data_IF_568700273427
#
_entry.id   IF_568700273427
#
_cell.length_a   1.000
_cell.length_b   1.000
_cell.length_c   1.000
_cell.angle_alpha   90.00
_cell.angle_beta   90.00
_cell.angle_gamma   90.00
#
_symmetry.space_group_name_H-M   'P 1'
#
loop_
_entity.id
_entity.type
_entity.pdbx_description
1 polymer ?
#
# COMPACT_ATOMS: atom_id res chain seq x y z
N UNK A 1 20.21 -25.01 -33.47
CA UNK A 1 19.27 -24.09 -32.99
C UNK A 1 18.73 -25.19 -31.22
N UNK A 2 19.61 -24.75 -30.38
CA UNK A 2 18.63 -25.10 -29.05
C UNK A 2 17.43 -24.39 -28.52
N UNK A 3 16.38 -24.92 -28.77
CA UNK A 3 15.48 -24.25 -28.29
C UNK A 3 15.52 -24.60 -27.03
N UNK A 4 15.50 -23.43 -26.09
CA UNK A 4 15.67 -23.35 -24.53
C UNK A 4 14.72 -22.93 -24.33
N UNK A 5 13.78 -24.18 -23.78
CA UNK A 5 12.33 -24.52 -23.36
C UNK A 5 12.71 -23.79 -22.15
N UNK A 6 12.04 -22.27 -21.72
CA UNK A 6 12.13 -21.71 -20.51
C UNK A 6 10.92 -22.40 -19.86
N UNK A 7 11.41 -23.29 -19.05
CA UNK A 7 10.02 -23.84 -17.80
C UNK A 7 8.95 -22.72 -17.43
N UNK A 8 7.93 -22.23 -17.89
CA UNK A 8 7.10 -21.22 -17.42
C UNK A 8 5.97 -22.27 -16.23
N UNK A 9 6.46 -21.49 -15.04
CA UNK A 9 5.93 -21.32 -13.82
C UNK A 9 4.33 -21.08 -13.78
N UNK A 10 3.66 -21.24 -14.43
CA UNK A 10 1.96 -20.83 -14.85
C UNK A 10 1.30 -20.19 -13.45
N UNK A 11 1.21 -21.66 -12.76
CA UNK A 11 0.84 -21.72 -11.56
C UNK A 11 1.22 -20.71 -10.56
N UNK A 12 2.61 -20.84 -10.23
CA UNK A 12 3.22 -19.57 -9.79
C UNK A 12 2.77 -17.97 -9.68
N UNK A 13 3.10 -17.91 -11.05
CA UNK A 13 2.47 -16.31 -11.42
C UNK A 13 0.95 -16.39 -11.42
N UNK A 14 0.97 -17.01 -11.47
CA UNK A 14 -1.06 -16.77 -11.14
C UNK A 14 -1.41 -16.62 -9.34
N UNK A 15 -0.80 -17.69 -8.64
CA UNK A 15 -0.74 -17.22 -7.38
C UNK A 15 0.18 -15.85 -6.94
N UNK A 16 0.97 -15.32 -7.67
CA UNK A 16 1.66 -14.03 -7.24
C UNK A 16 0.58 -13.27 -7.50
N UNK A 17 0.00 -13.11 -8.42
CA UNK A 17 -1.10 -12.20 -8.93
C UNK A 17 -2.06 -12.04 -8.22
N UNK A 18 -2.57 -13.34 -7.63
CA UNK A 18 -3.62 -13.42 -6.49
C UNK A 18 -3.20 -12.74 -5.61
N UNK A 19 -1.94 -12.69 -4.91
CA UNK A 19 -1.43 -12.02 -3.59
C UNK A 19 -1.40 -10.77 -4.10
N UNK A 20 -0.91 -9.97 -5.12
CA UNK A 20 -1.06 -8.73 -5.18
C UNK A 20 -2.34 -8.09 -5.44
N UNK A 21 -3.24 -8.48 -5.75
CA UNK A 21 -4.61 -8.22 -6.02
C UNK A 21 -5.55 -8.47 -4.29
N UNK A 22 -4.92 -9.46 -3.63
CA UNK A 22 -5.38 -9.33 -2.13
C UNK A 22 -4.08 -8.23 -1.43
N UNK A 23 -3.72 -8.02 -1.58
CA UNK A 23 -2.88 -6.81 -0.66
C UNK A 23 -3.63 -5.40 -1.23
N UNK A 24 -3.86 -5.60 -2.60
CA UNK A 24 -3.90 -4.49 -2.92
C UNK A 24 -5.40 -3.91 -2.59
N UNK A 25 -6.20 -4.80 -2.25
CA UNK A 25 -7.45 -4.68 -1.71
C UNK A 25 -8.17 -4.60 -0.39
N UNK A 26 -6.78 -5.63 0.34
CA UNK A 26 -7.06 -5.22 1.86
C UNK A 26 -6.50 -3.89 2.31
N UNK A 27 -5.39 -3.68 1.67
CA UNK A 27 -4.78 -1.87 1.77
C UNK A 27 -5.68 -0.93 1.69
N UNK A 28 -6.56 -0.68 -0.14
CA UNK A 28 -7.86 0.00 0.38
C UNK A 28 -8.79 0.01 1.29
N UNK A 29 -9.38 -1.25 1.76
CA UNK A 29 -10.09 -1.45 2.57
C UNK A 29 -10.03 -1.00 3.76
N UNK A 30 -8.76 -1.01 4.09
CA UNK A 30 -7.93 -0.53 5.42
C UNK A 30 -7.44 1.15 5.37
N UNK A 31 -7.09 1.57 4.14
CA UNK A 31 -7.72 2.74 3.90
C UNK A 31 -8.94 3.75 4.47
N UNK A 32 -10.32 2.60 3.49
CA UNK A 32 -11.49 3.14 3.92
C UNK A 32 -11.96 3.12 5.53
N UNK A 33 -11.54 2.16 5.83
CA UNK A 33 -12.01 2.02 7.79
C UNK A 33 -11.78 3.34 8.35
N UNK A 34 -9.52 3.49 8.08
CA UNK A 34 -9.17 4.30 8.94
C UNK A 34 -9.69 5.84 8.33
N UNK A 35 -10.25 5.79 7.46
CA UNK A 35 -11.23 7.32 6.68
C UNK A 35 -10.16 7.72 6.22
N UNK A 36 -9.21 7.27 5.35
CA UNK A 36 -7.66 7.99 5.16
C UNK A 36 -7.83 8.56 3.20
N UNK A 37 -9.59 8.62 3.15
CA UNK A 37 -9.69 8.94 1.67
C UNK A 37 -9.92 10.71 1.20
N UNK A 38 -8.66 11.19 1.91
CA UNK A 38 -8.98 12.62 1.35
C UNK A 38 -8.91 13.08 -0.03
N UNK A 39 -8.65 12.23 -0.82
CA UNK A 39 -7.92 12.72 -2.22
C UNK A 39 -8.16 11.37 -3.56
N UNK A 40 -8.72 9.79 -2.40
CA UNK A 40 -8.61 8.69 -3.29
C UNK A 40 -7.09 8.33 -4.23
N UNK A 41 -6.35 9.65 -4.30
CA UNK A 41 -4.95 9.72 -4.91
C UNK A 41 -3.94 8.51 -4.90
N UNK A 42 -3.65 8.16 -2.94
CA UNK A 42 -3.21 6.71 -2.89
C UNK A 42 -3.74 5.24 -3.33
N UNK A 43 -5.18 5.39 -3.33
CA UNK A 43 -6.12 4.12 -3.70
C UNK A 43 -6.21 4.29 -5.22
N UNK A 44 -5.87 4.95 -5.81
CA UNK A 44 -5.67 4.63 -7.51
C UNK A 44 -4.53 4.78 -7.91
N UNK A 45 -3.58 4.91 -7.12
CA UNK A 45 -2.07 4.69 -7.67
C UNK A 45 -1.77 3.41 -7.34
N UNK A 46 -2.12 2.67 -6.48
CA UNK A 46 -2.01 1.39 -5.87
C UNK A 46 -2.41 0.64 -6.79
N UNK A 47 -1.44 -0.35 -7.18
CA UNK A 47 -1.69 -1.27 -8.24
C UNK A 47 0.25 -2.20 -7.84
N UNK A 48 0.02 -3.14 -8.61
CA UNK A 48 0.77 -4.90 -8.63
C UNK A 48 1.47 -4.55 -10.03
N UNK A 49 2.30 -5.52 -10.26
CA UNK A 49 2.63 -6.26 -11.68
C UNK A 49 3.75 -7.52 -10.90
N UNK A 50 3.87 -8.86 -11.72
CA UNK A 50 4.58 -9.54 -11.66
C UNK A 50 5.35 -9.84 -12.73
N UNK A 51 6.68 -9.95 -12.23
CA UNK A 51 8.02 -10.47 -13.20
C UNK A 51 8.86 -10.95 -12.97
N UNK A 52 9.78 -11.87 -14.24
CA UNK A 52 10.66 -13.09 -14.18
C UNK A 52 11.52 -12.09 -14.58
N UNK A 53 12.32 -11.98 -13.63
CA UNK A 53 13.73 -11.65 -13.63
C UNK A 53 15.07 -13.14 -13.77
N UNK A 54 15.66 -13.42 -14.72
CA UNK A 54 15.91 -14.21 -14.96
C UNK A 54 14.91 -15.58 -14.04
N UNK A 55 15.52 -16.30 -13.26
CA UNK A 55 15.01 -17.56 -12.58
C UNK A 55 14.24 -17.03 -11.29
N UNK A 56 14.39 -15.78 -11.33
CA UNK A 56 13.13 -15.39 -10.11
C UNK A 56 11.78 -14.90 -10.29
N UNK A 57 10.56 -14.85 -9.80
CA UNK A 57 9.78 -14.19 -9.92
C UNK A 57 9.62 -13.03 -8.64
N UNK A 58 9.07 -11.45 -9.48
CA UNK A 58 8.69 -10.76 -8.52
C UNK A 58 7.93 -10.09 -8.35
N UNK A 59 6.97 -9.77 -6.84
CA UNK A 59 5.59 -8.90 -7.59
C UNK A 59 6.26 -7.70 -6.67
N UNK A 60 5.77 -7.14 -7.49
CA UNK A 60 6.31 -5.55 -7.31
C UNK A 60 4.72 -4.71 -6.77
N UNK A 61 5.12 -4.16 -5.77
CA UNK A 61 3.73 -2.97 -5.94
C UNK A 61 3.82 -1.58 -5.90
N UNK A 62 3.28 -0.79 -6.77
CA UNK A 62 3.26 0.58 -6.71
C UNK A 62 2.25 1.45 -5.62
N UNK A 63 3.35 2.33 -4.66
CA UNK A 63 2.33 3.04 -3.65
C UNK A 63 3.08 4.17 -4.23
N UNK A 64 2.10 5.38 -4.15
CA UNK A 64 2.58 6.64 -3.45
C UNK A 64 3.78 6.85 -2.10
N UNK A 65 5.07 7.83 -2.58
CA UNK A 65 5.89 8.30 -1.80
C UNK A 65 5.38 8.38 -0.53
N UNK A 66 4.04 8.69 -0.21
CA UNK A 66 3.49 9.48 1.13
C UNK A 66 3.41 8.05 1.77
N UNK A 67 3.02 6.98 1.61
CA UNK A 67 2.47 5.71 2.18
C UNK A 67 3.73 5.71 3.59
N UNK A 68 5.11 5.41 3.14
CA UNK A 68 5.79 6.03 4.21
C UNK A 68 5.61 6.47 5.36
N UNK A 69 4.54 7.40 5.57
CA UNK A 69 4.15 8.15 6.62
C UNK A 69 3.17 7.51 7.16
N UNK A 70 2.29 7.06 6.69
CA UNK A 70 0.73 6.73 7.01
C UNK A 70 1.49 4.86 7.80
N UNK A 71 2.61 4.63 7.19
CA UNK A 71 3.39 3.16 8.24
C UNK A 71 3.86 3.46 8.99
N UNK A 72 4.90 4.32 9.02
CA UNK A 72 5.91 4.63 10.24
C UNK A 72 5.07 5.56 11.31
N UNK A 73 4.24 6.42 10.78
CA UNK A 73 4.00 8.12 11.45
C UNK A 73 5.07 8.82 11.01
N UNK A 74 4.62 10.02 12.06
CA UNK A 74 5.82 11.00 12.24
C UNK A 74 5.89 11.10 13.90
N UNK A 75 6.03 10.49 14.61
CA UNK A 75 6.52 11.06 15.94
C UNK A 75 7.17 11.71 16.35
N UNK A 76 7.50 12.40 17.83
CA UNK A 76 8.00 13.30 18.34
C UNK A 76 9.45 13.38 17.98
N UNK A 77 10.07 12.43 17.23
CA UNK A 77 10.92 12.63 16.98
C UNK A 77 11.09 12.45 15.13
N UNK A 78 10.22 13.12 14.84
CA UNK A 78 9.76 12.68 13.22
C UNK A 78 10.78 13.82 12.77
N UNK A 79 10.62 13.70 11.27
CA UNK A 79 11.81 14.52 10.07
C UNK A 79 11.27 15.94 10.31
N UNK A 80 10.43 16.27 10.52
CA UNK A 80 9.93 17.79 10.64
C UNK A 80 10.24 18.28 11.85
N UNK A 81 9.90 17.75 12.65
CA UNK A 81 10.82 18.43 14.24
C UNK A 81 12.46 18.19 14.16
N UNK A 82 13.16 17.04 14.14
CA UNK A 82 14.67 17.13 13.49
C UNK A 82 14.81 18.08 12.65
N UNK A 83 14.24 18.40 11.76
CA UNK A 83 14.88 19.66 10.21
C UNK A 83 14.59 20.92 10.98
N UNK A 84 13.60 21.12 12.13
CA UNK A 84 13.08 22.26 12.59
C UNK A 84 12.10 22.90 11.65
N UNK A 85 11.65 21.62 10.72
CA UNK A 85 10.62 22.46 9.78
C UNK A 85 9.21 21.97 10.00
N UNK A 86 8.49 22.79 10.05
CA UNK A 86 6.78 22.49 10.27
C UNK A 86 5.96 21.68 9.05
N UNK A 87 5.00 20.70 8.93
CA UNK A 87 4.58 20.43 7.74
C UNK A 87 3.94 20.84 6.74
N UNK A 88 4.03 20.66 5.67
CA UNK A 88 3.27 21.21 4.56
C UNK A 88 2.01 22.70 4.83
N UNK A 89 1.23 23.39 4.73
CA UNK A 89 0.01 23.80 4.84
C UNK A 89 -0.73 23.69 4.31
N UNK A 90 -0.58 23.31 2.64
CA UNK A 90 -1.46 23.20 1.75
C UNK A 90 -1.75 22.08 1.48
N UNK A 91 -1.23 20.99 1.61
CA UNK A 91 -1.77 19.51 1.86
C UNK A 91 -2.43 19.38 2.87
N UNK A 92 -2.63 20.18 3.88
CA UNK A 92 -3.21 19.46 5.18
C UNK A 92 -4.52 20.30 4.96
N UNK A 93 -4.37 21.82 4.69
CA UNK A 93 -5.84 22.55 4.21
C UNK A 93 -6.43 22.10 2.72
N UNK A 94 -5.90 21.21 1.51
CA UNK A 94 -6.81 20.92 1.09
C UNK A 94 -7.21 19.18 1.82
N UNK A 95 -6.73 18.90 2.55
CA UNK A 95 -7.37 17.60 3.17
C UNK A 95 -8.56 17.62 4.10
N UNK A 96 -8.31 19.08 5.11
CA UNK A 96 -9.67 19.73 5.77
C UNK A 96 -10.89 20.06 4.69
N UNK A 97 -10.52 20.51 3.60
CA UNK A 97 -11.21 20.99 2.30
C UNK A 97 -12.08 20.02 1.70
N UNK A 98 -11.49 18.70 1.85
CA UNK A 98 -12.06 17.37 0.76
C UNK A 98 -12.70 16.74 2.07
N UNK A 99 -12.13 16.66 3.24
CA UNK A 99 -12.56 15.87 4.16
C UNK A 99 -14.16 16.87 5.17
N UNK A 100 -15.03 16.12 4.85
CA UNK A 100 -16.50 16.76 5.59
C UNK A 100 -15.97 16.80 7.39
N UNK A 101 -14.89 17.58 7.98
CA UNK A 101 -14.37 17.73 9.35
C UNK A 101 -15.33 18.57 10.09
N UNK A 102 -16.28 18.08 10.54
CA UNK A 102 -16.77 19.40 11.14
C UNK A 102 -16.02 20.12 12.36
N UNK A 103 -16.19 21.62 12.79
CA UNK A 103 -15.60 22.42 13.56
C UNK A 103 -15.80 21.72 14.86
N UNK A 104 -14.55 21.39 15.50
CA UNK A 104 -14.84 20.67 17.20
C UNK A 104 -14.81 21.72 18.33
N UNK A 105 -14.83 22.75 17.91
CA UNK A 105 -15.24 23.91 18.77
C UNK A 105 -16.19 25.25 18.69
N UNK A 106 -16.62 25.55 19.32
CA UNK A 106 -17.55 27.15 19.18
C UNK A 106 -17.02 27.77 18.19
N UNK A 107 -15.95 28.43 18.69
CA UNK A 107 -15.22 29.79 18.24
C UNK A 107 -15.18 28.96 16.27
N UNK A 108 -14.83 28.02 15.81
CA UNK A 108 -14.75 27.81 15.21
C UNK A 108 -15.77 27.35 14.13
N UNK A 109 -17.08 26.89 15.09
CA UNK A 109 -18.76 26.91 14.66
C UNK A 109 -18.88 28.26 14.04
N UNK A 110 -18.95 29.14 14.55
CA UNK A 110 -19.33 30.50 14.12
C UNK A 110 -18.55 31.52 13.40
N UNK A 111 -17.05 30.75 12.95
CA UNK A 111 -16.28 31.39 11.83
C UNK A 111 -16.85 31.05 10.31
N UNK A 112 -16.96 31.77 9.12
CA UNK A 112 -17.04 31.17 7.81
C UNK A 112 -16.56 30.16 7.31
N UNK A 113 -16.76 29.49 6.97
CA UNK A 113 -16.10 28.27 6.62
C UNK A 113 -14.83 27.99 6.11
N UNK A 114 -14.80 29.09 4.97
CA UNK A 114 -13.25 29.22 4.57
C UNK A 114 -12.44 29.63 5.43
N UNK A 115 -12.60 30.41 6.51
CA UNK A 115 -11.65 30.60 7.48
C UNK A 115 -11.65 29.79 9.09
N UNK A 116 -12.86 29.10 9.07
CA UNK A 116 -12.35 27.95 9.81
C UNK A 116 -12.10 26.87 9.34
N UNK A 117 -12.07 26.62 8.30
CA UNK A 117 -10.97 25.07 7.52
C UNK A 117 -9.82 25.75 7.46
N UNK A 118 -9.18 26.83 6.57
CA UNK A 118 -7.85 27.06 7.00
C UNK A 118 -7.02 27.37 9.31
N UNK A 119 -7.81 28.00 9.69
CA UNK A 119 -7.71 27.62 11.13
C UNK A 119 -7.47 26.05 11.73
N UNK A 120 -8.58 25.37 10.79
CA UNK A 120 -8.51 23.75 11.52
C UNK A 120 -6.98 23.26 11.01
N UNK A 121 -6.84 23.62 9.62
CA UNK A 121 -5.55 23.09 8.70
C UNK A 121 -4.55 23.70 9.85
N UNK A 122 -4.43 24.92 10.46
CA UNK A 122 -2.92 25.68 11.11
C UNK A 122 -3.06 24.89 12.52
N UNK A 123 -4.34 24.14 12.92
CA UNK A 123 -4.43 23.73 14.38
C UNK A 123 -3.75 22.24 14.25
N UNK A 124 -3.94 21.59 13.07
CA UNK A 124 -3.56 20.26 12.90
C UNK A 124 -2.31 20.42 12.58
N UNK A 125 -1.85 21.12 11.90
CA UNK A 125 -0.19 21.31 11.33
C UNK A 125 0.78 21.27 12.65
N UNK A 126 0.01 22.41 13.94
CA UNK A 126 0.74 22.08 14.81
C UNK A 126 0.58 21.04 15.62
N UNK A 127 -0.61 20.57 15.91
CA UNK A 127 -0.53 19.76 16.68
C UNK A 127 0.45 17.85 15.68
N UNK A 128 0.39 18.14 14.53
CA UNK A 128 1.49 16.95 13.64
C UNK A 128 2.82 17.50 14.41
N UNK A 129 3.18 18.98 14.07
CA UNK A 129 4.61 19.37 14.25
C UNK A 129 5.29 18.98 15.83
N UNK A 130 4.28 19.35 17.05
CA UNK A 130 4.63 18.49 18.36
C UNK A 130 4.77 17.03 18.54
N UNK A 131 3.41 16.62 18.50
CA UNK A 131 2.91 15.17 18.44
C UNK A 131 3.42 14.16 17.61
N UNK A 132 3.44 15.03 16.20
CA UNK A 132 3.50 13.38 15.34
C UNK A 132 2.05 12.98 15.12
N UNK A 133 2.46 12.12 14.20
CA UNK A 133 1.28 11.14 13.65
C UNK A 133 1.38 9.66 13.85
N UNK A 134 0.33 9.06 14.31
CA UNK A 134 0.50 6.94 14.83
C UNK A 134 0.70 6.52 13.78
N UNK A 135 2.19 5.62 13.48
CA UNK A 135 2.07 4.79 13.01
C UNK A 135 0.75 4.16 12.70
N UNK A 136 0.06 3.65 11.13
CA UNK A 136 -0.67 3.16 10.82
C UNK A 136 -0.52 1.31 10.04
N UNK A 137 0.45 1.12 10.39
CA UNK A 137 0.83 0.01 9.81
C UNK A 137 -0.03 -0.41 8.93
N UNK A 138 -0.64 -0.16 7.56
CA UNK A 138 -1.50 -0.46 6.67
C UNK A 138 -0.89 -1.20 5.99
N UNK A 139 0.58 -1.93 5.40
CA UNK A 139 1.05 -2.46 4.71
C UNK A 139 1.38 -3.94 4.76
N UNK A 140 1.73 -3.67 6.19
CA UNK A 140 1.55 -4.79 7.04
C UNK A 140 0.46 -5.43 7.83
N UNK A 141 -0.41 -4.82 7.52
CA UNK A 141 -1.39 -5.45 7.98
C UNK A 141 -2.33 -5.75 6.65
N UNK A 142 -2.32 -5.51 5.65
CA UNK A 142 -2.42 -5.88 4.38
C UNK A 142 -1.76 -6.77 3.74
N UNK A 143 -0.76 -7.39 4.18
CA UNK A 143 0.06 -8.65 4.38
C UNK A 143 -0.63 -9.78 4.57
N UNK A 144 -0.72 -10.62 3.73
CA UNK A 144 -1.18 -12.18 3.93
C UNK A 144 0.20 -12.85 5.30
N UNK A 145 -0.05 -13.82 6.04
CA UNK A 145 0.80 -14.29 6.86
C UNK A 145 2.14 -15.25 6.04
N UNK A 146 2.89 -14.82 6.65
CA UNK A 146 4.17 -15.88 6.57
C UNK A 146 4.14 -17.06 5.75
N UNK A 147 3.07 -17.83 6.65
CA UNK A 147 3.09 -18.88 6.45
C UNK A 147 2.05 -19.55 5.35
N UNK A 148 1.22 -18.41 5.61
CA UNK A 148 0.38 -18.50 4.29
C UNK A 148 0.66 -18.41 2.89
N UNK A 149 1.59 -17.76 3.00
CA UNK A 149 2.48 -17.85 1.69
C UNK A 149 3.46 -18.08 1.23
N UNK A 150 4.45 -18.86 2.70
CA UNK A 150 5.11 -20.18 2.22
C UNK A 150 3.82 -21.79 1.70
N UNK A 151 3.50 -21.70 2.63
CA UNK A 151 2.75 -23.12 1.82
C UNK A 151 1.76 -22.65 0.91
N UNK A 152 1.15 -21.72 -0.14
CA UNK A 152 1.05 -21.57 -1.15
C UNK A 152 1.71 -21.71 -2.15
N UNK A 153 2.62 -21.00 -1.93
CA UNK A 153 3.92 -21.41 -2.59
C UNK A 153 4.69 -22.45 -3.19
N UNK A 154 4.81 -23.30 -2.22
CA UNK A 154 5.27 -24.30 -2.31
C UNK A 154 4.36 -25.49 -3.34
N UNK A 155 3.02 -25.39 -2.95
CA UNK A 155 1.93 -25.99 -3.44
C UNK A 155 1.89 -25.77 -5.00
N UNK A 156 2.72 -24.04 -5.52
CA UNK A 156 2.37 -23.83 -7.04
C UNK A 156 3.18 -24.26 -7.22
N UNK A 157 4.69 -24.43 -6.71
CA UNK A 157 5.99 -24.52 -7.35
C UNK A 157 6.07 -26.06 -7.96
N UNK A 158 5.22 -27.08 -7.13
CA UNK A 158 5.10 -28.64 -7.07
C UNK A 158 4.16 -28.80 -7.76
N UNK A 159 2.84 -28.04 -8.41
CA UNK A 159 2.13 -28.31 -9.39
C UNK A 159 2.65 -27.97 -10.50
N UNK A 160 3.54 -27.04 -10.46
CA UNK A 160 4.11 -26.62 -11.79
C UNK A 160 5.06 -27.70 -11.98
N UNK A 161 5.67 -28.45 -11.08
CA UNK A 161 6.92 -29.70 -11.17
C UNK A 161 6.06 -30.60 -11.98
N UNK A 162 4.86 -30.72 -11.25
CA UNK A 162 4.42 -31.95 -12.10
C UNK A 162 3.62 -32.16 -13.10
N UNK A 163 3.28 -30.91 -13.58
CA UNK A 163 3.05 -30.94 -14.62
C UNK A 163 4.16 -30.68 -15.91
N UNK A 164 5.01 -30.26 -15.77
CA UNK A 164 6.45 -30.34 -16.53
C UNK A 164 6.81 -31.97 -16.40
N UNK A 165 7.00 -32.35 -15.54
CA UNK A 165 7.32 -34.29 -15.45
C UNK A 165 6.10 -34.98 -16.17
N UNK A 166 5.04 -35.15 -16.21
CA UNK A 166 4.00 -35.40 -17.10
C UNK A 166 3.94 -34.63 -18.64
N UNK A 167 4.53 -33.84 -18.76
CA UNK A 167 5.07 -33.41 -20.79
C UNK A 167 5.99 -33.72 -21.00
N UNK A 168 7.34 -33.84 -20.21
CA UNK A 168 8.27 -34.55 -20.48
C UNK A 168 8.01 -36.17 -20.97
N UNK A 169 7.41 -36.82 -19.80
CA UNK A 169 6.96 -38.07 -20.16
C UNK A 169 5.83 -38.47 -21.17
N UNK A 170 5.24 -37.70 -21.77
CA UNK A 170 4.32 -38.01 -23.21
C UNK A 170 5.42 -37.40 -24.04
N UNK A 171 6.31 -36.45 -24.38
CA UNK A 171 7.74 -36.53 -25.05
C UNK A 171 8.47 -37.69 -25.65
N UNK A 172 8.97 -38.42 -24.46
CA UNK A 172 9.35 -39.77 -24.59
C UNK A 172 8.71 -40.80 -25.37
N UNK A 173 7.18 -41.21 -25.19
CA UNK A 173 6.84 -41.88 -25.92
C UNK A 173 5.98 -41.76 -26.89
N UNK A 174 6.62 -40.82 -27.90
CA UNK A 174 6.22 -40.75 -29.35
C UNK A 174 8.17 -41.36 -30.01
#
# INVERSE_FOLDING_TARGET
MSDNTVIGFATLEQVLNDYGRQIVESYRNILDAEGINATDALKNTLSWHVSKEGDTYVLYLTIQDYWKWLERGTRLQGIYHQQGKRPPFTPLLKWVQNKPVAPWNDKLKRMPLNKAQKAMAAMLRQSIWKKGTKPLHILERSMPSKEQVTETLKAAVRSDLENWIRDIKIAFRR
#
